data_IF_526781548389
#
_entry.id   IF_526781548389
#
_cell.length_a   1.000
_cell.length_b   1.000
_cell.length_c   1.000
_cell.angle_alpha   90.00
_cell.angle_beta   90.00
_cell.angle_gamma   90.00
#
_symmetry.space_group_name_H-M   'P 1'
#
loop_
_entity.id
_entity.type
_entity.pdbx_description
1 polymer ?
#
# COMPACT_ATOMS: atom_id res chain seq x y z
N UNK A 1 -1.54 -9.05 7.32
CA UNK A 1 -2.73 -9.40 8.12
C UNK A 1 -3.59 -10.00 7.32
N UNK A 2 -3.99 -10.23 6.43
CA UNK A 2 -5.19 -11.07 5.75
C UNK A 2 -4.55 -12.57 5.92
N UNK A 3 -3.24 -13.08 6.33
CA UNK A 3 -3.03 -14.51 6.14
C UNK A 3 -3.38 -15.11 7.98
N UNK A 4 -3.38 -13.86 8.84
CA UNK A 4 -3.35 -14.47 9.99
C UNK A 4 -5.27 -14.30 10.10
N UNK A 5 -5.84 -13.62 9.07
CA UNK A 5 -7.35 -13.95 9.27
C UNK A 5 -7.85 -15.17 9.12
N UNK A 6 -7.30 -15.63 7.88
CA UNK A 6 -7.75 -16.72 7.09
C UNK A 6 -7.36 -18.12 7.69
N UNK A 7 -5.75 -17.74 8.50
CA UNK A 7 -5.89 -18.69 9.75
C UNK A 7 -6.40 -19.03 10.75
N UNK A 8 -7.22 -17.94 11.00
CA UNK A 8 -8.33 -17.98 11.88
C UNK A 8 -9.89 -18.47 11.38
N UNK A 9 -9.63 -18.43 10.21
CA UNK A 9 -11.18 -19.22 9.71
C UNK A 9 -11.75 -17.89 9.37
N UNK A 10 -11.03 -16.91 9.11
CA UNK A 10 -12.11 -15.63 8.16
C UNK A 10 -11.92 -15.74 7.11
N UNK A 11 -12.69 -15.39 6.17
CA UNK A 11 -12.72 -15.04 4.79
C UNK A 11 -12.40 -13.85 4.60
N UNK A 12 -11.11 -13.56 3.71
CA UNK A 12 -10.33 -12.55 3.09
C UNK A 12 -10.66 -12.27 1.81
N UNK A 13 -11.90 -11.40 1.37
CA UNK A 13 -12.10 -11.34 -0.26
C UNK A 13 -10.65 -10.56 -1.32
N UNK A 14 -10.40 -9.45 -1.24
CA UNK A 14 -9.64 -8.62 -1.14
C UNK A 14 -8.73 -7.97 -0.23
N UNK A 15 -7.39 -7.95 -0.85
CA UNK A 15 -6.49 -6.61 -0.26
C UNK A 15 -6.11 -5.88 -1.19
N UNK A 16 -6.26 -4.78 -1.19
CA UNK A 16 -5.94 -3.53 -1.89
C UNK A 16 -4.61 -2.78 -1.59
N UNK A 17 -3.80 -2.85 -1.78
CA UNK A 17 -2.42 -2.22 -1.67
C UNK A 17 -2.44 -0.70 -2.51
N UNK A 18 -2.05 0.24 -2.27
CA UNK A 18 -2.15 1.62 -2.70
C UNK A 18 -0.70 2.32 -2.55
N UNK A 19 0.27 2.37 -4.06
CA UNK A 19 1.51 2.46 -4.15
C UNK A 19 2.50 1.94 -3.09
N UNK A 20 2.34 0.29 -3.02
CA UNK A 20 2.64 -0.07 -1.52
C UNK A 20 3.64 -1.29 -2.07
N UNK A 21 4.69 -1.52 -1.82
CA UNK A 21 5.33 -3.07 -2.36
C UNK A 21 5.69 -3.59 -1.72
N UNK A 22 5.73 -4.95 -2.09
CA UNK A 22 5.93 -6.00 -1.31
C UNK A 22 7.18 -5.95 -0.31
N UNK A 23 7.35 -5.94 0.56
CA UNK A 23 8.44 -6.27 1.41
C UNK A 23 8.71 -7.67 1.57
N UNK A 24 10.07 -8.15 0.76
CA UNK A 24 10.54 -10.23 1.24
C UNK A 24 11.05 -10.31 2.24
N UNK A 25 11.82 -9.24 2.71
CA UNK A 25 13.20 -9.34 3.52
C UNK A 25 13.16 -8.29 4.98
N UNK A 26 14.02 -9.05 5.86
CA UNK A 26 14.24 -7.64 6.76
C UNK A 26 15.10 -6.82 6.01
N UNK A 27 14.99 -5.19 6.60
CA UNK A 27 15.89 -4.73 6.06
C UNK A 27 16.03 -3.32 7.38
N UNK A 28 16.81 -2.69 7.14
CA UNK A 28 17.42 -1.82 8.19
C UNK A 28 17.56 -0.36 7.17
N UNK A 29 16.91 0.69 7.69
CA UNK A 29 17.11 2.29 7.32
C UNK A 29 17.87 2.65 7.69
N UNK A 30 19.46 3.10 7.37
CA UNK A 30 20.66 3.53 7.74
C UNK A 30 19.95 5.06 8.14
N UNK A 31 20.74 5.55 9.14
CA UNK A 31 20.41 7.16 9.41
C UNK A 31 20.39 8.12 8.27
N UNK A 32 21.14 8.29 7.26
CA UNK A 32 21.10 9.11 6.62
C UNK A 32 19.21 9.13 5.70
N UNK A 33 18.93 7.70 5.51
CA UNK A 33 17.64 7.56 4.65
C UNK A 33 16.49 7.99 5.29
N UNK A 34 16.77 7.99 6.57
CA UNK A 34 15.82 8.10 7.77
C UNK A 34 15.52 9.30 7.97
N UNK A 35 16.85 10.14 8.03
CA UNK A 35 16.67 11.95 7.68
C UNK A 35 15.88 12.04 6.84
N UNK A 36 16.29 11.97 5.39
CA UNK A 36 15.95 12.34 4.69
C UNK A 36 14.44 11.95 4.23
N UNK A 37 14.22 10.94 4.58
CA UNK A 37 12.22 10.82 5.04
C UNK A 37 11.61 11.47 5.76
N UNK A 38 12.42 11.31 7.14
CA UNK A 38 11.73 12.68 7.91
C UNK A 38 11.55 13.88 7.71
N UNK A 39 12.70 14.59 6.69
CA UNK A 39 12.47 15.75 6.48
C UNK A 39 11.13 15.59 5.10
N UNK A 40 11.19 15.14 4.20
CA UNK A 40 10.49 15.23 3.52
C UNK A 40 9.02 15.04 3.85
N UNK A 41 8.91 13.85 4.94
CA UNK A 41 7.49 13.78 5.27
C UNK A 41 7.27 15.21 6.17
N UNK A 42 7.63 15.65 7.05
CA UNK A 42 7.60 17.10 8.37
C UNK A 42 7.33 18.00 7.25
N UNK A 43 7.90 18.38 6.24
CA UNK A 43 7.40 19.49 4.52
C UNK A 43 5.76 18.75 4.22
N UNK A 44 5.68 17.84 4.56
CA UNK A 44 3.96 17.25 3.84
C UNK A 44 3.54 17.53 4.63
N UNK A 45 3.54 16.85 5.85
CA UNK A 45 2.60 17.27 7.01
C UNK A 45 2.35 18.25 7.69
N UNK A 46 3.77 19.33 7.21
CA UNK A 46 3.38 20.48 7.69
C UNK A 46 2.21 21.68 6.80
N UNK A 47 2.36 21.21 5.22
CA UNK A 47 1.40 21.73 4.75
C UNK A 47 0.10 21.39 4.47
N UNK A 48 -0.20 19.97 4.89
CA UNK A 48 -1.36 19.62 5.39
C UNK A 48 -2.60 19.51 6.90
N UNK A 49 -1.37 19.16 7.73
CA UNK A 49 -1.95 19.26 9.11
C UNK A 49 -2.26 21.18 9.70
N UNK A 50 -0.93 21.75 9.30
CA UNK A 50 -1.52 23.30 9.73
C UNK A 50 -1.30 23.70 11.35
N UNK A 51 -0.22 22.42 11.97
CA UNK A 51 -0.10 22.62 13.68
C UNK A 51 1.55 21.74 13.56
N UNK A 52 2.29 22.43 14.19
CA UNK A 52 3.40 21.76 14.34
C UNK A 52 3.52 20.65 15.35
N UNK A 53 2.48 20.49 16.45
CA UNK A 53 2.59 19.35 17.04
C UNK A 53 1.93 18.34 16.10
N UNK A 54 0.89 18.52 16.08
CA UNK A 54 0.65 17.55 14.54
C UNK A 54 1.37 16.60 13.94
N UNK A 55 2.09 17.73 13.37
CA UNK A 55 3.18 17.30 12.30
C UNK A 55 4.23 16.38 13.29
N UNK A 56 4.97 16.79 14.36
CA UNK A 56 5.84 16.03 15.14
C UNK A 56 5.25 14.65 15.81
N UNK A 57 3.87 14.92 16.38
CA UNK A 57 3.73 13.87 16.71
C UNK A 57 3.52 12.13 15.77
N UNK A 58 3.60 12.70 14.43
CA UNK A 58 2.73 12.12 13.44
C UNK A 58 4.29 11.52 12.69
N UNK A 59 5.39 12.36 12.82
CA UNK A 59 6.84 12.13 12.24
C UNK A 59 7.30 11.01 12.89
N UNK A 60 7.12 10.87 14.64
CA UNK A 60 7.63 9.94 15.54
C UNK A 60 6.93 8.63 15.42
N UNK A 61 5.46 8.32 15.01
CA UNK A 61 5.10 7.60 14.70
C UNK A 61 5.05 6.75 13.17
N UNK A 62 5.00 7.63 12.39
CA UNK A 62 6.03 7.23 11.30
C UNK A 62 7.02 6.85 11.42
N UNK A 63 8.05 7.14 11.91
CA UNK A 63 9.68 6.35 12.20
C UNK A 63 8.75 5.36 12.80
N UNK A 64 8.38 4.69 14.07
CA UNK A 64 8.33 3.72 14.64
C UNK A 64 7.41 2.53 13.43
N UNK A 65 6.94 2.74 12.83
CA UNK A 65 5.75 2.42 12.10
C UNK A 65 6.50 1.44 10.80
N UNK A 66 7.27 2.65 10.36
CA UNK A 66 8.25 2.27 9.22
C UNK A 66 9.20 1.06 9.91
N UNK A 67 9.69 1.57 10.94
CA UNK A 67 10.90 0.43 11.14
C UNK A 67 9.74 -0.51 11.71
N UNK A 68 9.22 -0.75 12.18
CA UNK A 68 7.99 -1.95 12.82
C UNK A 68 7.92 -2.86 11.40
N UNK A 69 7.72 -2.13 10.38
CA UNK A 69 7.37 -2.65 8.92
C UNK A 69 8.97 -3.57 7.81
N UNK A 70 9.86 -2.39 8.13
CA UNK A 70 10.80 -3.11 8.29
C UNK A 70 11.54 -4.49 8.68
N UNK A 71 11.16 -4.91 9.78
CA UNK A 71 11.30 -6.65 10.65
C UNK A 71 10.11 -7.20 10.17
N UNK A 72 9.08 -7.13 9.37
CA UNK A 72 8.19 -7.74 9.11
C UNK A 72 7.61 -7.60 7.97
N UNK A 73 8.81 -9.16 7.17
CA UNK A 73 8.33 -9.18 5.48
C UNK A 73 7.00 -9.79 4.88
N UNK A 74 6.45 -9.63 4.10
CA UNK A 74 4.84 -10.12 3.63
C UNK A 74 5.67 -11.34 2.88
N UNK A 75 5.36 -12.39 3.79
CA UNK A 75 6.10 -13.52 3.10
C UNK A 75 4.70 -14.50 2.82
N UNK A 76 4.22 -15.48 2.53
CA UNK A 76 3.98 -16.61 1.87
C UNK A 76 2.29 -16.30 1.13
N UNK A 77 1.69 -16.73 0.90
CA UNK A 77 0.31 -16.59 -0.08
C UNK A 77 -1.17 -15.87 1.22
N UNK A 78 -2.13 -15.53 0.26
CA UNK A 78 -3.45 -15.35 1.07
C UNK A 78 -4.53 -16.18 -0.33
N UNK A 79 -5.52 -16.56 0.41
CA UNK A 79 -6.95 -16.68 -0.71
C UNK A 79 -7.03 -15.10 -1.59
N UNK A 80 -7.29 -14.28 -0.75
CA UNK A 80 -7.75 -12.86 -0.89
C UNK A 80 -7.24 -12.81 -2.54
N UNK A 81 -7.96 -11.89 -3.17
CA UNK A 81 -7.61 -11.53 -4.29
C UNK A 81 -6.46 -10.10 -4.06
N UNK A 82 -5.23 -10.10 -4.79
CA UNK A 82 -4.79 -8.67 -4.15
C UNK A 82 -4.64 -7.86 -5.67
N UNK A 83 -5.12 -6.53 -4.90
CA UNK A 83 -5.05 -5.39 -5.99
C UNK A 83 -3.88 -4.39 -5.51
N UNK A 84 -3.27 -4.18 -6.73
CA UNK A 84 -1.79 -3.21 -6.46
C UNK A 84 -2.64 -1.89 -7.37
N UNK A 85 -2.85 -0.59 -6.99
CA UNK A 85 -3.08 0.25 -7.30
C UNK A 85 -1.97 1.28 -7.45
N UNK A 86 -1.19 1.44 -8.30
CA UNK A 86 0.00 1.72 -8.67
C UNK A 86 -0.10 3.42 -8.74
N UNK A 87 0.87 4.17 -8.46
CA UNK A 87 1.52 5.66 -9.19
C UNK A 87 1.25 5.59 -10.30
N UNK A 88 0.82 6.51 -11.13
CA UNK A 88 0.45 6.81 -12.54
C UNK A 88 2.34 6.57 -13.36
N UNK A 89 3.16 6.69 -12.81
CA UNK A 89 4.56 6.62 -13.55
C UNK A 89 5.10 4.61 -13.23
N UNK A 90 4.15 4.48 -12.34
CA UNK A 90 5.14 3.20 -11.62
C UNK A 90 4.28 1.78 -11.70
N UNK A 91 3.32 1.56 -12.50
CA UNK A 91 2.61 0.37 -12.58
C UNK A 91 3.33 -0.80 -12.83
N UNK A 92 4.61 -0.48 -13.67
CA UNK A 92 5.67 -1.02 -14.74
C UNK A 92 6.69 -1.92 -13.27
N UNK A 93 7.04 -0.98 -12.55
CA UNK A 93 7.61 -1.53 -10.85
C UNK A 93 6.67 -2.63 -10.18
N UNK A 94 5.76 -2.65 -10.48
CA UNK A 94 4.82 -3.89 -9.35
C UNK A 94 4.11 -5.42 -11.33
N UNK A 95 4.83 -5.40 -12.16
CA UNK A 95 4.71 -6.03 -12.65
C UNK A 95 5.11 -7.75 -12.77
N UNK A 96 4.97 -8.71 -12.96
CA UNK A 96 5.30 -10.03 -12.62
C UNK A 96 6.99 -10.40 -13.07
N UNK A 97 7.25 -10.26 -11.95
CA UNK A 97 8.79 -10.84 -11.98
C UNK A 97 9.91 -9.81 -10.95
N UNK A 98 9.32 -8.14 -11.39
CA UNK A 98 9.36 -6.94 -10.54
C UNK A 98 10.12 -7.21 -8.75
N UNK A 99 11.39 -6.71 -8.27
CA UNK A 99 11.49 -7.31 -6.65
C UNK A 99 10.03 -6.93 -5.96
N UNK A 100 9.55 -5.59 -6.19
CA UNK A 100 8.67 -5.43 -5.15
C UNK A 100 7.09 -5.69 -5.45
N UNK A 101 7.00 -6.58 -6.74
CA UNK A 101 5.79 -7.37 -7.11
C UNK A 101 4.82 -7.63 -5.91
N UNK A 102 3.79 -7.72 -6.26
CA UNK A 102 2.77 -8.43 -5.20
C UNK A 102 2.28 -9.98 -5.79
N UNK A 103 3.10 -10.54 -6.80
CA UNK A 103 2.89 -11.71 -7.90
C UNK A 103 3.42 -12.71 -6.95
N UNK A 104 2.80 -13.72 -6.94
CA UNK A 104 3.08 -15.36 -6.09
C UNK A 104 2.66 -14.74 -4.90
N UNK A 105 1.83 -13.91 -4.39
CA UNK A 105 1.28 -14.12 -3.14
C UNK A 105 -0.34 -14.15 -2.76
N UNK A 106 -0.54 -14.12 -3.80
CA UNK A 106 -2.31 -14.72 -3.54
C UNK A 106 -2.30 -16.31 -4.57
N UNK A 107 -3.52 -17.08 -3.83
CA UNK A 107 -3.67 -18.33 -4.36
C UNK A 107 -4.93 -17.96 -5.82
N UNK A 108 -5.31 -16.70 -5.58
CA UNK A 108 -6.50 -16.24 -6.93
C UNK A 108 -5.96 -15.95 -7.90
N UNK A 109 -5.80 -14.68 -7.12
CA UNK A 109 -5.31 -13.15 -8.67
C UNK A 109 -4.27 -12.41 -7.79
N UNK A 110 -3.58 -12.04 -8.62
CA UNK A 110 -2.69 -10.28 -8.16
C UNK A 110 -3.31 -9.18 -9.67
N UNK A 111 -3.63 -8.44 -9.22
CA UNK A 111 -4.01 -7.70 -10.49
C UNK A 111 -2.86 -5.79 -10.29
N UNK A 112 -2.49 -5.23 -11.02
CA UNK A 112 -1.92 -4.17 -10.81
C UNK A 112 -2.39 -3.18 -11.83
N UNK A 113 -3.02 -2.03 -11.32
CA UNK A 113 -3.99 -1.07 -11.71
C UNK A 113 -3.02 0.53 -11.76
N UNK A 114 -2.95 0.81 -13.19
CA UNK A 114 -2.46 2.43 -13.05
C UNK A 114 -3.24 3.22 -12.12
N UNK A 115 -3.23 4.03 -11.10
CA UNK A 115 -3.66 5.05 -10.35
C UNK A 115 -3.21 6.65 -11.23
N UNK A 116 -4.04 7.68 -10.58
CA UNK A 116 -3.75 8.92 -10.95
C UNK A 116 -3.03 9.20 -9.71
N UNK A 117 -1.63 10.28 -10.10
CA UNK A 117 -0.98 11.26 -9.34
C UNK A 117 0.32 10.28 -9.07
N UNK A 118 0.98 10.86 -8.74
CA UNK A 118 2.76 10.16 -8.26
C UNK A 118 2.42 10.07 -6.86
N UNK A 119 3.20 9.06 -6.10
CA UNK A 119 3.03 8.32 -4.67
C UNK A 119 2.52 9.52 -3.72
N UNK A 120 2.72 10.38 -3.37
CA UNK A 120 2.39 11.83 -2.14
C UNK A 120 1.10 12.12 -2.73
N UNK A 121 0.67 12.49 -4.06
CA UNK A 121 -0.53 13.32 -4.48
C UNK A 121 -1.35 12.06 -4.55
N UNK A 122 -1.49 10.30 -4.69
CA UNK A 122 -2.35 10.09 -4.89
C UNK A 122 -3.97 9.85 -4.02
N UNK A 123 -3.45 10.33 -2.99
CA UNK A 123 -4.78 10.40 -1.80
C UNK A 123 -5.41 12.10 -1.99
N UNK A 124 -4.46 13.23 -2.59
CA UNK A 124 -5.25 14.40 -2.84
C UNK A 124 -6.24 14.67 -3.85
N UNK A 125 -6.64 15.80 -3.47
CA UNK A 125 -8.34 16.02 -3.74
C UNK A 125 -8.39 15.98 -5.64
N UNK A 126 -7.37 16.18 -5.58
CA UNK A 126 -7.21 16.14 -7.54
C UNK A 126 -6.98 14.57 -8.23
N UNK A 127 -6.64 13.36 -7.62
CA UNK A 127 -6.86 12.36 -8.09
C UNK A 127 -7.42 11.33 -7.06
N UNK A 128 -8.06 11.95 -5.74
CA UNK A 128 -8.71 10.84 -5.21
C UNK A 128 -10.03 10.17 -5.71
N UNK A 129 -11.01 11.18 -6.56
CA UNK A 129 -11.90 10.56 -6.87
C UNK A 129 -11.89 9.63 -8.05
N UNK A 130 -10.70 9.36 -9.05
CA UNK A 130 -9.93 8.53 -9.51
C UNK A 130 -9.68 7.43 -8.86
N UNK A 131 -8.85 7.75 -8.63
CA UNK A 131 -8.08 6.02 -7.35
C UNK A 131 -9.17 5.75 -6.85
N UNK A 132 -10.24 6.35 -5.55
CA UNK A 132 -11.26 5.43 -5.17
C UNK A 132 -12.37 4.90 -5.72
N UNK A 133 -12.71 5.47 -7.29
CA UNK A 133 -13.23 4.85 -8.29
C UNK A 133 -12.53 3.54 -8.57
N UNK A 134 -11.44 3.18 -8.83
CA UNK A 134 -10.61 2.18 -9.20
C UNK A 134 -10.93 1.13 -8.18
N UNK A 135 -10.84 1.35 -6.80
CA UNK A 135 -10.99 0.57 -5.72
C UNK A 135 -12.47 0.32 -5.62
N UNK A 136 -13.04 1.08 -5.73
CA UNK A 136 -14.92 0.76 -5.47
C UNK A 136 -15.01 -0.50 -6.28
N UNK A 137 -14.67 -0.45 -7.55
CA UNK A 137 -14.60 -1.21 -8.87
C UNK A 137 -14.19 -2.77 -8.73
N UNK A 138 -13.02 -2.86 -8.07
CA UNK A 138 -12.03 -4.09 -7.51
C UNK A 138 -13.23 -4.57 -6.14
N UNK A 139 -13.72 -3.53 -5.51
CA UNK A 139 -14.44 -4.14 -4.69
C UNK A 139 -15.74 -4.80 -4.91
N UNK A 140 -16.56 -4.24 -6.13
CA UNK A 140 -18.06 -4.56 -6.57
C UNK A 140 -17.90 -5.85 -7.78
N UNK A 141 -16.62 -6.14 -8.34
CA UNK A 141 -16.55 -7.14 -9.01
C UNK A 141 -17.06 -8.45 -9.10
N UNK A 142 -17.36 -9.02 -7.36
CA UNK A 142 -18.09 -9.75 -7.03
C UNK A 142 -19.48 -9.65 -6.50
N UNK A 143 -20.17 -9.02 -6.60
CA UNK A 143 -21.04 -8.40 -6.28
C UNK A 143 -21.98 -8.84 -6.99
N UNK A 144 -21.42 -9.27 -8.29
CA UNK A 144 -22.77 -9.42 -9.70
C UNK A 144 -21.98 -11.34 -10.18
N UNK A 145 -21.44 -11.42 -9.04
CA UNK A 145 -21.44 -12.78 -9.43
C UNK A 145 -22.08 -13.98 -8.54
N UNK A 146 -22.84 -13.31 -7.70
CA UNK A 146 -23.89 -14.03 -6.65
C UNK A 146 -24.75 -14.38 -7.48
N UNK A 147 -25.77 -14.29 -8.91
CA UNK A 147 -27.03 -14.80 -9.23
C UNK A 147 -26.16 -14.79 -10.90
N UNK A 148 -26.59 -16.58 -10.47
CA UNK A 148 -27.06 -17.41 -11.14
C UNK A 148 -27.13 -18.79 -11.10
#
# INVERSE_FOLDING_TARGET
>A
MAKELESRGRRVRDVVAVDAYRVREEFEFGEEHLAVFELELGEHLRKHTGSEVVAAETLEQAREYIGFCARRPNTGTVAARITVVADEKKADLFAEGEEGAWHGSSSTATVVLAGSGEHADMLDDEHLRFNAGLIREVLAEEADHGTV
#
